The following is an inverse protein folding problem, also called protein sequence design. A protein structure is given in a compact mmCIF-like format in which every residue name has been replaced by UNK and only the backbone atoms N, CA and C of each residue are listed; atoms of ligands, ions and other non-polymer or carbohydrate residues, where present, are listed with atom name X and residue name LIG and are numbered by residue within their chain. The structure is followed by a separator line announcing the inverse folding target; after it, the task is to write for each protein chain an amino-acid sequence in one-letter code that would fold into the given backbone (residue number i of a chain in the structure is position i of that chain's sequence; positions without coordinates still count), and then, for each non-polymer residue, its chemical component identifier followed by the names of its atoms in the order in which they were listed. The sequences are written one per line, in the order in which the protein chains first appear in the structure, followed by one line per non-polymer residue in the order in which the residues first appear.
data_IF_143384522524
#
_entry.id   IF_143384522524
#
_cell.length_a   1.000
_cell.length_b   1.000
_cell.length_c   1.000
_cell.angle_alpha   90.00
_cell.angle_beta   90.00
_cell.angle_gamma   90.00
#
_symmetry.space_group_name_H-M   'P 1'
#
loop_
_entity.id
_entity.type
_entity.pdbx_description
1 polymer ?
#
# COMPACT_ATOMS: atom_id res chain seq x y z
N UNK A 1 2.76 3.39 -24.06
CA UNK A 1 3.17 4.46 -24.30
C UNK A 1 3.54 4.93 -22.80
N UNK A 2 4.41 5.50 -22.24
CA UNK A 2 5.14 5.77 -20.79
C UNK A 2 4.34 6.71 -20.71
N UNK A 3 3.38 6.76 -19.37
CA UNK A 3 3.08 8.02 -19.05
C UNK A 3 3.93 8.76 -18.01
N UNK A 4 3.76 9.82 -18.82
CA UNK A 4 5.25 11.03 -18.52
C UNK A 4 4.91 11.65 -17.11
N UNK A 5 5.50 10.89 -16.30
CA UNK A 5 5.79 11.79 -14.92
C UNK A 5 4.96 12.73 -14.24
N UNK A 6 5.15 14.17 -15.42
CA UNK A 6 4.86 15.63 -15.16
C UNK A 6 3.51 15.88 -16.06
N UNK A 7 2.56 15.25 -15.86
CA UNK A 7 0.87 15.50 -16.36
C UNK A 7 0.15 16.33 -15.12
N UNK A 8 0.28 17.50 -16.07
CA UNK A 8 -0.88 18.40 -15.60
C UNK A 8 -2.05 17.75 -15.21
N UNK A 9 -2.56 18.12 -13.87
CA UNK A 9 -3.43 17.55 -13.51
C UNK A 9 -3.84 16.34 -12.76
N UNK A 10 -2.51 15.86 -12.22
CA UNK A 10 -1.92 14.40 -11.42
C UNK A 10 -2.62 14.45 -10.26
N UNK A 11 -2.53 15.84 -9.52
CA UNK A 11 -3.06 15.99 -8.28
C UNK A 11 -4.93 15.55 -7.90
N UNK A 12 -5.36 16.11 -9.43
CA UNK A 12 -6.55 16.25 -9.59
C UNK A 12 -7.34 14.90 -9.70
N UNK A 13 -6.37 13.50 -10.68
CA UNK A 13 -6.66 12.31 -10.74
C UNK A 13 -5.88 11.39 -9.31
N UNK A 14 -5.26 11.97 -8.73
CA UNK A 14 -5.42 11.74 -7.59
C UNK A 14 -5.64 11.63 -6.38
N UNK A 15 -6.55 12.98 -6.13
CA UNK A 15 -7.77 13.30 -5.58
C UNK A 15 -8.72 12.58 -5.96
N UNK A 16 -9.04 12.18 -6.92
CA UNK A 16 -10.44 11.40 -7.39
C UNK A 16 -9.97 9.89 -6.61
N UNK A 17 -9.40 9.54 -7.45
CA UNK A 17 -8.54 7.92 -7.07
C UNK A 17 -8.76 7.95 -5.14
N UNK A 18 -7.95 8.65 -4.50
CA UNK A 18 -8.40 8.83 -2.83
C UNK A 18 -9.62 9.08 -2.70
N UNK A 19 -10.63 9.62 -3.40
CA UNK A 19 -12.14 9.78 -2.75
C UNK A 19 -12.92 8.33 -3.33
N UNK A 20 -12.21 7.69 -4.55
CA UNK A 20 -13.27 6.35 -4.08
C UNK A 20 -12.39 5.28 -3.98
N UNK A 21 -11.20 5.15 -3.38
CA UNK A 21 -10.28 4.25 -2.33
C UNK A 21 -11.57 4.45 -1.36
N UNK A 22 -11.79 5.17 -0.70
CA UNK A 22 -12.09 5.59 0.79
C UNK A 22 -13.71 4.72 0.43
N UNK A 23 -14.20 5.41 -0.95
CA UNK A 23 -15.83 4.99 -0.83
C UNK A 23 -16.32 3.23 -1.26
N UNK A 24 -14.90 3.35 -2.05
CA UNK A 24 -15.03 1.62 -2.40
C UNK A 24 -14.88 0.92 -1.32
N UNK A 25 -14.36 1.19 -0.32
CA UNK A 25 -13.71 0.05 1.41
C UNK A 25 -14.82 0.52 1.87
N UNK A 26 -15.39 1.90 1.74
CA UNK A 26 -17.20 1.64 2.92
C UNK A 26 -17.88 0.93 2.23
N UNK A 27 -18.22 1.18 1.31
CA UNK A 27 -19.10 0.54 0.36
C UNK A 27 -19.14 -1.35 0.53
N UNK A 28 -18.03 -1.94 0.63
CA UNK A 28 -17.86 -3.54 0.28
C UNK A 28 -17.51 -3.78 2.22
N UNK A 29 -17.10 -2.29 3.24
CA UNK A 29 -17.77 -3.18 4.93
C UNK A 29 -18.89 -2.64 5.32
N UNK A 30 -19.66 -1.91 4.95
CA UNK A 30 -21.36 -1.93 4.72
C UNK A 30 -21.91 -3.49 4.33
N UNK A 31 -21.62 -3.68 3.04
CA UNK A 31 -21.94 -5.12 2.29
C UNK A 31 -21.32 -6.79 3.36
N UNK A 32 -20.40 -6.53 3.83
CA UNK A 32 -20.12 -7.55 3.98
C UNK A 32 -19.69 -7.39 5.77
N UNK A 33 -20.47 -6.50 6.47
CA UNK A 33 -19.88 -6.24 7.78
C UNK A 33 -18.53 -6.25 8.38
N UNK A 34 -17.54 -5.70 7.70
CA UNK A 34 -16.65 -5.90 8.43
C UNK A 34 -15.30 -5.33 7.25
N UNK A 35 -14.62 -4.70 7.47
CA UNK A 35 -13.46 -4.08 6.44
C UNK A 35 -12.74 -3.52 7.63
N UNK A 36 -11.40 -3.08 7.08
CA UNK A 36 -10.06 -2.11 7.69
C UNK A 36 -10.78 -1.07 6.81
N UNK A 37 -11.48 0.14 7.46
CA UNK A 37 -11.83 1.33 6.61
C UNK A 37 -10.70 2.40 7.32
N UNK A 38 -10.24 2.49 8.53
CA UNK A 38 -9.10 3.56 8.83
C UNK A 38 -7.67 3.32 7.86
N UNK A 39 -7.53 2.13 7.63
CA UNK A 39 -6.58 2.02 6.63
C UNK A 39 -6.72 2.91 5.44
N UNK A 40 -7.97 2.06 4.68
CA UNK A 40 -8.46 3.27 3.17
C UNK A 40 -8.93 4.45 3.73
N UNK A 41 -8.83 5.63 4.63
CA UNK A 41 -8.81 6.75 5.30
C UNK A 41 -7.55 7.27 5.49
N UNK A 42 -6.77 6.52 5.88
CA UNK A 42 -5.35 6.96 6.15
C UNK A 42 -4.92 7.20 4.76
N UNK A 43 -4.49 5.77 3.91
CA UNK A 43 -3.46 5.45 2.83
C UNK A 43 -4.06 6.25 1.75
N UNK A 44 -4.90 6.34 1.83
CA UNK A 44 -5.75 6.95 0.47
C UNK A 44 -4.76 7.61 -0.83
N UNK A 45 -4.36 8.82 -0.40
CA UNK A 45 -3.35 9.80 -1.21
C UNK A 45 -2.10 9.37 -0.95
N UNK A 46 -1.78 8.38 0.21
CA UNK A 46 -0.67 7.61 -0.24
C UNK A 46 -0.47 6.45 -1.82
N UNK A 47 -1.54 6.00 -1.71
CA UNK A 47 -2.07 4.96 -2.69
C UNK A 47 -1.73 5.60 -4.23
N UNK A 48 -2.80 6.79 -4.10
CA UNK A 48 -3.55 7.43 -5.37
C UNK A 48 -1.76 7.83 -5.67
N UNK A 49 -1.27 8.90 -4.84
CA UNK A 49 0.13 9.47 -5.44
C UNK A 49 1.24 8.62 -6.12
N UNK A 50 1.41 7.01 -5.64
CA UNK A 50 1.97 6.22 -5.72
C UNK A 50 1.50 6.05 -7.29
N UNK A 51 0.55 5.58 -7.28
CA UNK A 51 -0.20 5.15 -8.78
C UNK A 51 0.00 6.10 -9.86
N UNK A 52 -0.26 7.06 -9.81
CA UNK A 52 -0.56 8.29 -10.70
C UNK A 52 0.91 8.91 -10.88
N UNK A 53 1.62 9.00 -9.63
CA UNK A 53 2.80 10.28 -9.97
C UNK A 53 4.46 9.45 -10.12
N UNK A 54 4.06 8.59 -8.68
CA UNK A 54 5.74 8.40 -8.34
C UNK A 54 6.15 7.31 -9.04
N UNK A 55 5.58 6.18 -9.09
CA UNK A 55 5.75 5.01 -9.69
C UNK A 55 5.66 4.80 -11.12
N UNK A 56 7.13 4.63 -11.62
CA UNK A 56 6.64 4.42 -13.45
C UNK A 56 5.93 3.15 -14.00
N UNK A 57 5.23 2.56 -14.05
CA UNK A 57 5.02 1.57 -14.14
C UNK A 57 3.95 1.60 -15.57
N UNK A 58 3.87 0.67 -16.28
CA UNK A 58 3.02 0.68 -18.03
C UNK A 58 1.75 0.18 -17.26
N UNK A 59 0.74 0.06 -18.51
CA UNK A 59 -0.15 -0.10 -17.90
C UNK A 59 -0.67 -1.92 -17.62
N UNK A 60 -1.53 -2.46 -16.65
CA UNK A 60 -1.65 -3.79 -16.58
C UNK A 60 -1.48 -4.38 -17.70
N UNK A 61 -0.63 -5.74 -17.76
CA UNK A 61 -1.19 -6.66 -18.48
C UNK A 61 -1.81 -8.18 -17.73
N UNK A 62 -2.27 -7.88 -16.49
CA UNK A 62 -3.33 -8.95 -15.91
C UNK A 62 -4.51 -8.31 -16.87
N UNK A 63 -5.54 -9.84 -16.49
CA UNK A 63 -7.08 -9.91 -16.79
C UNK A 63 -7.71 -8.76 -15.78
N UNK A 64 -8.68 -7.94 -16.61
CA UNK A 64 -9.59 -7.17 -15.58
C UNK A 64 -10.02 -7.20 -14.43
N UNK A 65 -10.29 -8.72 -14.61
CA UNK A 65 -11.31 -9.27 -13.71
C UNK A 65 -10.00 -10.45 -13.17
N UNK A 66 -9.64 -10.34 -12.05
CA UNK A 66 -9.05 -11.15 -11.33
C UNK A 66 -9.15 -12.35 -11.46
N UNK A 67 -8.45 -13.63 -12.07
CA UNK A 67 -9.06 -15.07 -12.23
C UNK A 67 -9.25 -16.22 -11.10
N UNK A 68 -9.75 -17.04 -11.16
CA UNK A 68 -9.12 -17.88 -10.00
C UNK A 68 -8.61 -18.79 -9.34
N UNK A 69 -8.18 -18.66 -8.31
CA UNK A 69 -6.61 -18.93 -8.04
C UNK A 69 -6.14 -20.87 -8.87
N UNK A 70 -5.13 -20.57 -9.36
CA UNK A 70 -5.15 -21.85 -10.64
C UNK A 70 -3.88 -22.78 -9.76
N UNK A 71 -3.61 -22.57 -8.34
CA UNK A 71 -3.03 -23.07 -7.72
C UNK A 71 -0.78 -22.27 -7.47
N UNK A 72 -0.60 -22.91 -6.23
CA UNK A 72 0.76 -22.28 -6.70
C UNK A 72 1.61 -22.66 -7.68
N UNK A 73 2.87 -21.83 -8.02
CA UNK A 73 3.40 -22.07 -8.98
C UNK A 73 4.68 -23.82 -8.82
N UNK A 74 4.90 -24.42 -9.53
CA UNK A 74 5.33 -25.76 -9.51
C UNK A 74 5.39 -26.24 -11.28
N UNK A 75 6.28 -27.57 -11.36
CA UNK A 75 6.63 -28.02 -12.30
C UNK A 75 5.48 -28.48 -12.87
N UNK A 76 4.35 -28.62 -12.29
CA UNK A 76 2.96 -29.37 -12.64
C UNK A 76 2.14 -27.44 -13.26
N UNK A 77 2.62 -26.58 -12.57
CA UNK A 77 1.54 -25.48 -12.82
C UNK A 77 2.39 -24.53 -13.19
N UNK A 78 3.43 -24.36 -14.29
CA UNK A 78 4.15 -23.49 -14.88
C UNK A 78 3.70 -22.29 -14.71
N UNK A 79 2.50 -22.21 -15.69
CA UNK A 79 1.70 -21.03 -15.75
C UNK A 79 0.58 -20.54 -14.62
N UNK A 80 1.30 -20.62 -13.23
CA UNK A 80 0.78 -19.40 -12.70
C UNK A 80 0.18 -18.37 -12.29
N UNK A 81 -0.60 -17.45 -12.20
CA UNK A 81 -1.20 -15.83 -12.36
C UNK A 81 0.11 -15.17 -11.39
N UNK A 82 0.46 -14.58 -11.56
CA UNK A 82 1.26 -13.53 -10.77
C UNK A 82 0.66 -11.85 -10.97
N UNK A 83 0.20 -11.72 -9.15
CA UNK A 83 -0.70 -10.52 -8.99
C UNK A 83 0.12 -8.97 -9.50
N UNK A 84 1.77 -9.32 -9.77
CA UNK A 84 2.10 -8.11 -10.01
C UNK A 84 2.14 -7.58 -10.98
N UNK A 85 0.98 -8.47 -12.07
CA UNK A 85 0.96 -8.30 -13.52
C UNK A 85 0.06 -6.99 -13.48
N UNK A 86 -0.89 -6.73 -12.89
CA UNK A 86 -1.44 -5.61 -12.35
C UNK A 86 -0.83 -4.05 -12.43
N UNK A 87 0.39 -4.43 -11.68
CA UNK A 87 1.47 -2.94 -11.60
C UNK A 87 2.08 -2.70 -13.17
N UNK A 88 1.95 -4.03 -14.39
CA UNK A 88 2.17 -4.10 -15.64
C UNK A 88 3.58 -5.09 -15.83
N UNK A 89 3.86 -5.08 -16.74
CA UNK A 89 5.01 -5.81 -17.17
C UNK A 89 6.68 -5.61 -16.21
N UNK A 90 7.43 -6.38 -15.91
CA UNK A 90 8.19 -6.46 -15.12
C UNK A 90 9.57 -6.33 -16.53
N UNK A 91 10.31 -5.44 -16.23
CA UNK A 91 11.19 -4.25 -17.33
C UNK A 91 12.01 -3.91 -16.23
N UNK A 92 13.10 -3.55 -16.60
CA UNK A 92 14.93 -2.94 -16.09
C UNK A 92 14.87 -1.96 -15.90
N UNK A 93 13.65 -0.89 -16.69
CA UNK A 93 13.72 0.59 -16.44
C UNK A 93 12.47 0.79 -15.52
N UNK A 94 11.22 -0.39 -15.63
CA UNK A 94 9.99 -0.01 -14.71
C UNK A 94 9.79 -0.16 -13.13
N UNK A 95 9.47 0.35 -12.58
CA UNK A 95 9.46 0.31 -10.93
C UNK A 95 8.33 -0.87 -10.55
N UNK A 96 8.99 -1.74 -9.82
CA UNK A 96 8.66 -2.90 -8.92
C UNK A 96 7.73 -1.93 -7.77
N UNK A 97 6.36 -3.08 -6.93
CA UNK A 97 5.75 -2.15 -6.04
C UNK A 97 5.58 -3.48 -4.52
N UNK A 98 5.57 -2.88 -3.70
CA UNK A 98 5.63 -4.10 -2.70
C UNK A 98 4.60 -3.71 -1.88
N UNK A 99 3.69 -4.70 -1.39
CA UNK A 99 2.53 -3.83 0.00
C UNK A 99 3.46 -5.17 0.63
N UNK A 100 3.90 -4.72 2.22
CA UNK A 100 3.90 -4.66 3.45
C UNK A 100 3.32 -5.32 4.07
N UNK A 101 2.04 -4.49 4.69
CA UNK A 101 1.34 -4.22 5.22
C UNK A 101 0.19 -4.60 4.97
N UNK A 102 -0.21 -6.00 4.76
CA UNK A 102 -1.60 -6.84 4.04
C UNK A 102 -2.98 -6.46 4.34
N UNK A 103 -2.89 -6.19 5.15
CA UNK A 103 -4.33 -5.59 5.57
C UNK A 103 -4.93 -4.07 4.89
N UNK A 104 -3.93 -3.61 4.40
CA UNK A 104 -4.07 -2.59 2.87
C UNK A 104 -4.48 -3.51 2.02
N UNK A 105 -4.68 -4.58 2.16
CA UNK A 105 -5.01 -4.96 0.81
C UNK A 105 -6.07 -4.96 -0.06
N UNK A 106 -7.59 -4.36 0.91
CA UNK A 106 -8.67 -3.83 0.50
C UNK A 106 -8.36 -2.27 -0.29
N UNK A 107 -7.46 -1.89 0.55
CA UNK A 107 -7.18 -0.13 -0.34
C UNK A 107 -6.38 -0.11 -1.58
N UNK A 108 -5.24 -0.78 -1.81
CA UNK A 108 -4.75 -1.58 -2.63
C UNK A 108 -6.08 -1.95 -3.70
N UNK A 109 -6.52 -2.94 -3.89
CA UNK A 109 -7.54 -3.51 -4.55
C UNK A 109 -8.32 -1.93 -5.63
N UNK A 110 -8.75 -1.53 -3.96
CA UNK A 110 -9.82 0.11 -4.26
C UNK A 110 -8.75 0.70 -5.33
N UNK A 111 -7.57 0.84 -5.15
CA UNK A 111 -6.40 1.61 -6.03
C UNK A 111 -6.19 1.01 -7.32
N UNK A 112 -6.00 0.06 -7.17
CA UNK A 112 -5.96 -0.64 -8.29
C UNK A 112 -6.91 -0.52 -9.78
N UNK A 113 -8.05 -0.25 -8.69
CA UNK A 113 -9.88 0.00 -9.66
C UNK A 113 -9.51 1.34 -10.10
N UNK A 114 -9.69 2.13 -8.67
CA UNK A 114 -9.44 3.63 -9.65
C UNK A 114 -8.24 4.05 -10.39
N UNK A 115 -7.30 3.32 -10.58
CA UNK A 115 -6.39 3.43 -11.67
C UNK A 115 -6.87 3.02 -12.80
N UNK A 116 -7.84 2.10 -13.25
CA UNK A 116 -8.05 1.19 -14.00
C UNK A 116 -7.03 0.22 -14.36
N UNK A 117 -6.98 0.00 -13.31
CA UNK A 117 -5.39 -1.65 -13.18
C UNK A 117 -6.48 -2.54 -13.42
N UNK A 118 -7.65 -2.67 -12.38
CA UNK A 118 -8.50 -3.87 -12.00
C UNK A 118 -10.05 -3.50 -12.37
N UNK A 119 -10.86 -4.51 -12.63
CA UNK A 119 -12.30 -4.18 -12.79
C UNK A 119 -12.85 -3.98 -11.79
N UNK A 120 -14.35 -3.61 -11.32
CA UNK A 120 -14.63 -3.24 -10.20
C UNK A 120 -14.91 -3.99 -9.62
N UNK A 121 -15.32 -5.49 -10.40
CA UNK A 121 -16.23 -6.86 -10.30
C UNK A 121 -15.44 -7.74 -10.03
N UNK A 122 -13.63 -7.17 -9.77
CA UNK A 122 -12.97 -7.92 -9.06
C UNK A 122 -12.88 -7.92 -7.64
N UNK A 123 -13.39 -6.98 -6.98
CA UNK A 123 -13.60 -6.64 -5.52
C UNK A 123 -14.59 -7.63 -4.68
N UNK A 124 -15.73 -8.11 -5.75
CA UNK A 124 -16.81 -8.95 -5.17
C UNK A 124 -16.15 -10.02 -5.17
N UNK A 125 -15.17 -10.83 -5.53
CA UNK A 125 -14.25 -11.71 -5.12
C UNK A 125 -13.58 -12.07 -4.08
N UNK A 126 -13.62 -10.44 -3.41
CA UNK A 126 -12.53 -10.75 -1.60
C UNK A 126 -12.98 -11.46 -0.80
N UNK A 127 -12.15 -12.43 -0.46
CA UNK A 127 -12.26 -13.68 0.65
C UNK A 127 -12.93 -14.74 0.20
N UNK A 128 -13.44 -14.57 -1.19
CA UNK A 128 -13.89 -16.07 -1.49
C UNK A 128 -13.18 -17.21 -1.93
N UNK A 129 -13.82 -18.08 -1.21
CA UNK A 129 -13.00 -19.47 -1.41
C UNK A 129 -12.52 -19.66 -3.35
N UNK A 130 -11.47 -19.79 -3.09
CA UNK A 130 -11.00 -19.95 -4.66
C UNK A 130 -10.87 -18.74 -5.88
N UNK A 131 -10.63 -17.53 -4.80
CA UNK A 131 -10.23 -16.42 -5.02
C UNK A 131 -8.84 -15.94 -4.84
N UNK A 132 -8.35 -15.42 -5.90
CA UNK A 132 -7.22 -14.66 -5.79
C UNK A 132 -7.40 -13.07 -5.15
N UNK A 133 -8.04 -12.69 -4.70
CA UNK A 133 -8.45 -11.52 -4.32
C UNK A 133 -8.97 -11.76 -2.66
N UNK A 134 -7.42 -11.62 -1.95
CA UNK A 134 -7.19 -12.05 -0.62
C UNK A 134 -7.09 -10.64 -0.02
N UNK A 135 -7.29 -10.75 1.72
CA UNK A 135 -7.18 -9.87 2.62
C UNK A 135 -5.91 -10.35 3.11
N UNK A 136 -5.19 -11.27 3.15
CA UNK A 136 -3.82 -11.86 3.40
C UNK A 136 -2.89 -12.26 2.49
N UNK A 137 -2.80 -11.09 1.04
CA UNK A 137 -2.66 -11.37 -0.38
C UNK A 137 -1.17 -11.77 -0.04
N UNK A 138 -0.95 -12.76 -1.15
CA UNK A 138 -0.41 -13.92 -1.56
C UNK A 138 0.40 -13.32 -3.12
N UNK A 139 1.99 -13.64 -3.39
CA UNK A 139 2.30 -13.27 -5.11
C UNK A 139 1.26 -13.38 -6.63
N UNK A 140 0.21 -13.87 -6.10
CA UNK A 140 -0.84 -14.34 -6.77
C UNK A 140 -2.06 -13.26 -6.62
N UNK A 141 -2.64 -12.78 -5.36
CA UNK A 141 -2.90 -11.29 -5.15
C UNK A 141 -2.66 -10.30 -6.26
N UNK A 142 -3.97 -9.18 -6.67
CA UNK A 142 -3.81 -8.39 -7.24
C UNK A 142 -2.63 -7.40 -6.75
N UNK A 143 -1.85 -7.03 -7.40
CA UNK A 143 -0.85 -5.87 -7.40
C UNK A 143 0.26 -6.93 -6.21
N UNK A 144 0.12 -7.92 -5.69
CA UNK A 144 1.33 -7.76 -4.71
C UNK A 144 2.57 -8.87 -5.38
N UNK A 145 3.44 -8.53 -5.12
CA UNK A 145 5.00 -9.36 -5.72
C UNK A 145 5.47 -10.26 -4.93
N UNK A 146 4.83 -10.44 -3.79
CA UNK A 146 5.15 -11.51 -2.61
C UNK A 146 3.97 -11.75 -1.65
N UNK A 147 4.41 -13.19 -1.12
CA UNK A 147 3.59 -12.99 0.05
C UNK A 147 3.33 -12.39 1.11
N UNK A 148 2.20 -12.09 1.68
CA UNK A 148 2.40 -10.83 3.01
C UNK A 148 2.15 -11.60 3.60
N UNK A 149 1.22 -11.15 5.01
CA UNK A 149 1.05 -11.50 6.39
C UNK A 149 1.30 -11.30 7.70
N UNK A 150 2.98 -12.21 7.47
CA UNK A 150 4.42 -11.89 8.34
C UNK A 150 4.48 -10.42 8.42
N UNK A 151 4.15 -9.93 9.20
CA UNK A 151 4.99 -7.99 9.14
C UNK A 151 6.14 -7.46 9.53
N UNK A 152 6.79 -7.08 8.89
CA UNK A 152 8.26 -6.39 8.59
C UNK A 152 8.86 -6.79 7.49
N UNK A 153 8.26 -8.91 7.41
CA UNK A 153 9.16 -9.42 6.55
C UNK A 153 8.94 -9.33 4.72
N UNK A 154 8.59 -8.02 4.93
CA UNK A 154 8.24 -7.75 3.11
C UNK A 154 9.25 -6.53 2.50
N UNK A 155 9.99 -5.47 3.69
CA UNK A 155 10.87 -4.97 3.16
C UNK A 155 12.46 -5.84 3.11
N UNK A 156 12.49 -7.14 3.89
CA UNK A 156 14.19 -7.95 3.41
C UNK A 156 13.38 -8.51 2.18
N UNK A 157 12.43 -8.84 1.68
CA UNK A 157 12.45 -9.44 0.24
C UNK A 157 12.67 -8.56 -0.76
N UNK A 158 11.51 -7.31 -0.53
CA UNK A 158 12.20 -6.08 -1.80
C UNK A 158 13.35 -5.62 -1.47
N UNK A 159 14.31 -5.69 -0.14
CA UNK A 159 15.26 -5.34 -0.04
C UNK A 159 16.42 -6.19 -1.41
N UNK A 160 16.05 -7.70 -1.24
CA UNK A 160 16.77 -8.79 -2.58
C UNK A 160 16.49 -8.69 -3.74
N UNK A 161 15.38 -8.22 -4.06
CA UNK A 161 14.93 -7.83 -5.25
C UNK A 161 15.69 -6.42 -5.99
N UNK A 162 16.16 -5.61 -4.74
CA UNK A 162 16.38 -4.15 -5.20
C UNK A 162 17.96 -4.55 -5.30
N UNK A 163 18.41 -4.80 -4.72
CA UNK A 163 19.80 -6.06 -4.57
C UNK A 163 20.27 -6.59 -5.82
N UNK A 164 19.51 -7.44 -6.27
CA UNK A 164 19.43 -8.41 -7.40
C UNK A 164 18.76 -7.64 -8.67
N UNK A 165 18.42 -6.16 -9.09
CA UNK A 165 18.41 -5.09 -9.55
C UNK A 165 19.39 -3.84 -9.88
N UNK A 166 19.95 -3.94 -8.63
CA UNK A 166 20.82 -3.16 -8.51
C UNK A 166 22.54 -3.85 -9.18
N UNK A 167 22.40 -5.57 -9.74
CA UNK A 167 23.79 -6.38 -9.77
C UNK A 167 23.57 -6.37 -11.34
N UNK A 168 22.28 -6.25 -11.74
CA UNK A 168 21.95 -6.22 -13.01
C UNK A 168 21.76 -4.55 -13.34
N UNK A 169 22.82 -3.92 -13.17
CA UNK A 169 22.12 -2.50 -13.31
C UNK A 169 20.91 -2.32 -13.84
N UNK A 170 19.99 -2.29 -13.39
CA UNK A 170 18.67 -2.07 -13.91
C UNK A 170 18.29 -0.51 -13.26
N UNK A 171 17.67 0.20 -13.94
CA UNK A 171 17.05 1.78 -13.49
C UNK A 171 16.16 1.53 -12.59
N UNK A 172 14.70 0.84 -12.93
CA UNK A 172 13.98 0.88 -12.55
C UNK A 172 13.96 0.59 -10.64
N UNK A 173 13.00 1.46 -9.99
CA UNK A 173 12.90 1.76 -8.44
C UNK A 173 12.20 0.50 -8.14
N UNK A 174 12.54 0.24 -6.48
CA UNK A 174 11.57 -0.50 -5.67
C UNK A 174 11.06 0.05 -4.54
N UNK A 175 9.22 0.16 -4.98
CA UNK A 175 8.92 0.62 -4.14
C UNK A 175 8.48 -0.16 -2.89
N UNK A 176 8.30 0.09 -1.39
CA UNK A 176 7.18 -0.30 -0.64
C UNK A 176 6.44 0.49 0.27
N UNK A 177 5.53 0.21 0.47
CA UNK A 177 4.17 0.55 1.58
C UNK A 177 4.32 -0.38 2.43
N UNK A 178 4.47 0.81 3.31
CA UNK A 178 4.63 -0.05 5.04
C UNK A 178 3.60 0.72 6.10
N UNK A 179 3.56 -0.03 6.98
CA UNK A 179 2.25 0.68 7.89
C UNK A 179 3.52 1.09 9.24
N UNK A 180 3.46 1.94 10.51
CA UNK A 180 4.33 2.87 11.19
C UNK A 180 3.83 1.31 12.30
N UNK A 181 3.37 0.48 12.76
CA UNK A 181 3.41 -0.78 13.28
C UNK A 181 4.39 -1.70 13.18
N UNK A 182 4.62 -1.61 12.11
CA UNK A 182 5.59 -2.82 11.48
C UNK A 182 7.11 -2.44 11.75
N UNK A 183 7.24 -0.93 12.87
CA UNK A 183 8.70 -0.79 13.25
C UNK A 183 8.59 -1.70 14.66
N UNK A 184 7.40 -2.15 14.95
CA UNK A 184 7.90 -2.46 15.94
C UNK A 184 8.46 -4.37 16.36
N UNK A 185 8.71 -4.78 14.81
CA UNK A 185 9.33 -5.88 14.42
C UNK A 185 10.43 -5.74 14.15
N UNK A 186 11.27 -6.16 14.81
CA UNK A 186 12.85 -6.30 14.92
C UNK A 186 13.43 -6.62 13.60
N UNK A 187 12.62 -7.55 13.09
CA UNK A 187 12.85 -7.83 11.24
C UNK A 187 12.88 -6.73 10.44
N UNK A 188 12.29 -5.72 10.71
CA UNK A 188 12.50 -4.44 9.96
C UNK A 188 13.30 -3.44 9.84
N UNK A 189 13.65 -3.67 11.13
CA UNK A 189 14.82 -2.81 11.70
C UNK A 189 16.27 -3.54 10.87
N UNK A 190 16.37 -4.92 11.05
CA UNK A 190 17.41 -6.04 10.47
C UNK A 190 17.57 -5.56 8.70
N UNK A 191 16.00 -5.61 8.10
CA UNK A 191 16.28 -5.00 6.86
C UNK A 191 16.56 -3.41 6.18
N UNK A 192 16.32 -2.48 7.30
CA UNK A 192 17.16 -1.17 7.02
C UNK A 192 18.57 -0.97 7.46
N UNK A 193 19.31 -2.21 8.12
CA UNK A 193 20.80 -2.09 7.90
C UNK A 193 20.74 -2.68 7.28
N UNK A 194 20.55 -3.74 6.23
CA UNK A 194 21.10 -4.39 4.95
C UNK A 194 20.78 -3.29 4.03
N UNK A 195 19.67 -2.66 3.76
CA UNK A 195 19.29 -1.69 2.42
C UNK A 195 20.03 -0.44 3.11
N UNK A 196 20.97 -0.22 3.65
CA UNK A 196 21.93 1.17 4.53
C UNK A 196 22.99 0.61 3.74
N UNK A 197 23.87 -0.34 4.08
CA UNK A 197 24.88 -1.38 3.92
C UNK A 197 25.23 -2.09 2.87
N UNK A 198 24.01 -2.21 1.54
CA UNK A 198 24.32 -2.34 0.71
C UNK A 198 23.84 -1.37 -0.50
N UNK A 199 23.67 0.35 0.22
CA UNK A 199 23.79 1.20 -0.20
C UNK A 199 22.53 1.46 -1.74
N UNK A 200 20.83 0.71 -1.12
CA UNK A 200 20.18 0.61 -2.37
C UNK A 200 19.24 1.98 -2.09
N UNK A 201 19.85 2.45 -2.97
CA UNK A 201 19.74 3.97 -2.95
C UNK A 201 17.94 4.63 -3.71
N UNK A 202 17.77 3.47 -4.59
CA UNK A 202 16.63 2.94 -5.53
C UNK A 202 15.32 2.44 -5.04
N UNK A 203 15.96 2.12 -3.70
CA UNK A 203 14.51 1.80 -2.81
C UNK A 203 13.85 2.69 -2.58
N UNK A 204 12.47 3.20 -2.30
CA UNK A 204 11.59 3.91 -1.39
C UNK A 204 10.51 3.18 -0.91
N UNK A 205 10.18 3.90 0.21
CA UNK A 205 9.49 3.34 1.32
C UNK A 205 8.80 4.55 1.85
N UNK A 206 7.52 4.26 1.75
CA UNK A 206 6.44 4.79 2.57
C UNK A 206 6.03 4.31 3.14
N UNK A 207 5.72 4.85 4.45
CA UNK A 207 5.01 4.49 5.94
C UNK A 207 3.65 5.56 5.97
N UNK A 208 2.68 4.81 6.72
CA UNK A 208 1.60 5.79 6.56
C UNK A 208 1.64 5.64 8.04
N UNK A 209 1.89 6.99 8.82
CA UNK A 209 2.10 7.20 10.05
C UNK A 209 0.52 7.44 10.82
N UNK A 210 -0.35 6.64 10.81
CA UNK A 210 -1.64 6.73 11.34
C UNK A 210 -1.62 6.79 12.75
N UNK A 211 -0.34 6.27 13.33
CA UNK A 211 -0.84 6.56 15.17
C UNK A 211 -1.67 5.31 15.57
N UNK A 212 -2.54 4.18 14.86
CA UNK A 212 -3.53 3.21 14.97
C UNK A 212 -2.35 2.35 14.98
N UNK A 213 -2.93 1.00 15.74
CA UNK A 213 -2.66 -0.41 15.54
C UNK A 213 -4.10 -1.07 16.39
N UNK A 214 -3.45 -3.11 15.93
CA UNK A 214 -4.88 -3.92 16.24
C UNK A 214 -4.94 -3.20 17.66
N UNK A 215 -4.61 -3.38 18.62
CA UNK A 215 -5.53 -3.05 20.18
C UNK A 215 -5.35 -1.72 20.77
N UNK A 216 -4.91 -0.58 19.43
CA UNK A 216 -5.31 0.89 19.62
C UNK A 216 -4.58 1.77 19.21
N UNK A 217 -4.20 3.15 20.13
CA UNK A 217 -3.31 3.79 19.85
C UNK A 217 -2.02 3.59 19.72
N UNK A 218 -0.83 3.47 19.00
CA UNK A 218 0.38 2.90 19.31
C UNK A 218 1.05 3.75 20.01
N UNK A 219 0.56 4.88 20.85
CA UNK A 219 1.45 5.67 21.88
C UNK A 219 1.32 5.10 23.36
N UNK A 220 0.29 4.00 23.21
CA UNK A 220 -0.57 3.49 24.10
C UNK A 220 0.24 1.96 24.22
N UNK A 221 0.08 1.49 22.83
CA UNK A 221 0.61 0.11 22.69
C UNK A 221 1.93 -0.26 22.74
N UNK A 222 2.47 0.31 22.02
CA UNK A 222 3.89 0.13 22.02
C UNK A 222 4.68 1.31 21.30
N UNK A 223 5.45 2.50 21.91
CA UNK A 223 5.74 3.56 21.13
C UNK A 223 6.62 3.50 20.38
N UNK A 224 6.81 3.72 19.23
CA UNK A 224 7.88 3.88 18.23
C UNK A 224 8.66 5.25 18.20
N UNK A 225 8.22 6.26 18.33
CA UNK A 225 8.66 7.42 18.28
C UNK A 225 9.95 7.48 19.12
N UNK A 226 11.40 8.40 18.87
CA UNK A 226 11.11 9.24 17.81
C UNK A 226 11.54 8.15 16.02
N UNK A 227 10.14 7.92 15.59
CA UNK A 227 10.92 7.40 14.39
C UNK A 227 12.06 7.72 13.41
N UNK A 228 11.82 9.12 13.17
CA UNK A 228 12.83 9.76 11.63
C UNK A 228 14.23 9.50 12.63
N UNK A 229 14.66 9.71 13.69
CA UNK A 229 15.81 10.08 14.15
C UNK A 229 16.48 8.48 13.82
N UNK A 230 15.51 7.39 14.68
CA UNK A 230 15.90 5.89 14.58
C UNK A 230 16.53 5.47 13.39
N UNK A 231 15.49 5.91 12.09
CA UNK A 231 15.74 5.35 10.80
C UNK A 231 16.79 6.24 10.15
N UNK A 232 17.24 7.43 10.52
CA UNK A 232 18.23 8.49 10.01
C UNK A 232 19.57 7.39 10.55
N UNK A 233 19.43 6.99 11.84
CA UNK A 233 20.70 6.13 12.76
C UNK A 233 21.01 4.96 11.89
N UNK A 234 20.16 4.37 11.55
CA UNK A 234 19.95 3.14 10.68
C UNK A 234 20.52 3.63 8.91
N UNK A 235 20.77 4.85 9.23
CA UNK A 235 21.24 5.10 7.81
C UNK A 235 20.06 5.89 6.81
N UNK A 236 19.46 5.67 6.84
CA UNK A 236 17.97 5.53 5.53
C UNK A 236 18.22 7.44 5.50
N UNK A 237 17.44 7.76 4.62
CA UNK A 237 17.08 9.43 3.91
C UNK A 237 15.61 9.27 4.33
N UNK A 238 15.49 10.13 5.85
CA UNK A 238 14.13 10.36 6.09
C UNK A 238 14.00 11.68 5.64
N UNK A 239 12.26 11.95 5.08
CA UNK A 239 11.25 12.58 4.88
C UNK A 239 10.06 12.54 6.05
N UNK A 240 9.65 13.46 6.58
CA UNK A 240 7.88 13.33 7.31
C UNK A 240 7.45 14.39 6.82
N UNK A 241 6.50 13.77 6.23
CA UNK A 241 5.57 14.55 5.35
C UNK A 241 3.81 14.89 6.23
N UNK A 242 2.84 15.17 5.62
CA UNK A 242 1.48 15.60 5.99
C UNK A 242 1.40 14.54 4.59
N UNK A 243 0.77 12.92 5.60
CA UNK A 243 0.11 11.87 4.12
C UNK A 243 -0.92 12.43 3.47
N UNK A 244 -1.21 13.69 3.53
CA UNK A 244 -2.72 13.92 3.05
C UNK A 244 -2.68 15.25 2.25
N UNK A 245 -1.18 15.70 1.61
CA UNK A 245 -0.82 16.50 1.32
C UNK A 245 0.00 15.30 0.05
N UNK A 246 -0.87 15.70 -1.40
CA UNK A 246 0.17 15.30 -2.33
C UNK A 246 1.10 15.59 -3.24
N UNK A 247 1.66 17.11 -2.96
CA UNK A 247 3.41 17.61 -3.29
C UNK A 247 4.03 17.09 -2.66
N UNK A 248 3.58 17.16 -1.01
CA UNK A 248 4.65 16.82 0.08
C UNK A 248 5.08 15.06 0.25
N UNK A 249 4.15 13.96 -0.54
CA UNK A 249 3.96 12.74 -1.07
C UNK A 249 4.85 12.63 -1.74
N UNK A 250 4.66 13.71 -3.36
CA UNK A 250 5.48 13.28 -4.01
C UNK A 250 6.98 13.92 -4.68
N UNK A 251 7.32 15.02 -3.46
CA UNK A 251 8.62 15.74 -3.93
C UNK A 251 9.43 14.69 -3.41
N UNK A 252 9.61 13.98 -2.58
CA UNK A 252 11.11 13.46 -2.40
C UNK A 252 11.18 12.67 -3.36
N UNK A 253 9.98 11.74 -3.86
CA UNK A 253 10.65 10.36 -4.90
C UNK A 253 11.40 11.35 -6.18
N UNK A 254 11.15 12.74 -5.83
CA UNK A 254 12.01 13.30 -7.40
C UNK A 254 13.28 13.59 -7.08
N UNK A 255 13.75 13.51 -5.96
CA UNK A 255 15.19 13.64 -5.25
C UNK A 255 16.12 12.47 -5.91
N UNK A 256 17.03 12.66 -6.96
CA UNK A 256 17.88 12.19 -7.01
C UNK A 256 19.04 11.16 -5.89
N UNK A 257 19.08 9.96 -6.24
CA UNK A 257 19.83 9.04 -4.99
C UNK A 257 20.94 9.49 -4.75
N UNK A 258 21.07 8.86 -3.41
CA UNK A 258 22.25 9.56 -2.37
C UNK A 258 23.33 8.33 -1.88
N UNK A 259 23.31 7.12 -2.31
CA UNK A 259 23.69 5.93 -1.78
C UNK A 259 22.85 5.48 -0.12
N UNK A 260 21.39 6.46 0.24
CA UNK A 260 20.58 5.99 1.06
C UNK A 260 19.52 5.74 0.74
N UNK A 261 18.92 4.87 1.15
CA UNK A 261 17.67 4.04 1.07
C UNK A 261 16.63 5.10 1.45
N UNK A 262 15.50 5.31 0.67
CA UNK A 262 14.59 6.72 0.85
C UNK A 262 13.09 6.01 1.59
N UNK A 263 13.17 6.95 2.72
CA UNK A 263 11.97 6.39 3.80
C UNK A 263 11.04 7.95 3.91
N UNK A 264 9.63 7.70 3.36
CA UNK A 264 9.10 8.76 3.60
C UNK A 264 7.82 8.53 4.80
N UNK A 265 8.06 9.05 5.53
CA UNK A 265 6.64 8.86 7.10
C UNK A 265 5.68 9.91 6.82
N UNK A 266 5.06 9.16 5.99
CA UNK A 266 3.68 10.15 5.87
C UNK A 266 2.87 10.07 7.05
N UNK A 267 2.60 11.15 8.07
CA UNK A 267 1.05 11.44 9.09
C UNK A 267 0.21 11.60 8.69
N UNK A 268 -0.72 10.80 8.93
CA UNK A 268 -1.84 10.58 8.24
C UNK A 268 -3.06 10.88 9.81
N UNK A 269 -4.59 10.87 8.95
CA UNK A 269 -5.60 10.96 10.43
C UNK A 269 -6.26 9.40 9.76
N UNK A 270 -6.48 8.46 10.46
CA UNK A 270 -7.47 7.31 10.20
C UNK A 270 -8.82 7.58 10.10
N UNK A 271 -9.11 8.64 9.93
CA UNK A 271 -10.88 8.87 9.76
C UNK A 271 -10.94 9.98 8.53
N UNK A 272 -9.38 10.50 8.04
CA UNK A 272 -9.42 11.31 6.89
C UNK A 272 -10.76 10.70 5.99
N UNK A 273 -11.77 12.06 5.79
CA UNK A 273 -12.17 12.05 4.30
C UNK A 273 -13.95 10.93 5.03
N UNK A 274 -13.67 10.81 6.31
CA UNK A 274 -14.93 9.94 6.61
C UNK A 274 -14.89 10.47 8.37
N UNK A 275 -15.36 11.73 8.77
CA UNK A 275 -15.47 11.87 10.24
C UNK A 275 -16.21 10.71 10.94
N UNK A 276 -17.36 9.95 9.86
CA UNK A 276 -18.08 9.58 10.89
C UNK A 276 -17.43 8.40 11.70
N UNK A 277 -15.85 7.75 11.55
CA UNK A 277 -15.46 7.12 12.33
C UNK A 277 -14.65 7.47 13.99
N UNK A 278 -14.92 8.76 13.83
CA UNK A 278 -14.15 9.45 15.09
C UNK A 278 -15.24 9.08 16.15
N UNK A 279 -16.26 8.56 16.03
CA UNK A 279 -16.79 7.82 17.25
C UNK A 279 -16.15 6.29 17.68
N UNK A 280 -15.85 5.96 16.74
CA UNK A 280 -15.41 4.73 16.97
C UNK A 280 -13.94 4.55 18.26
N UNK A 281 -13.24 6.02 17.79
CA UNK A 281 -12.31 5.87 18.84
C UNK A 281 -11.91 4.91 20.21
N UNK A 282 -11.18 5.05 20.87
CA UNK A 282 -9.53 4.52 20.05
C UNK A 282 -9.82 3.43 19.06
N UNK A 283 -10.64 2.68 19.14
CA UNK A 283 -10.82 1.53 18.63
C UNK A 283 -10.90 1.43 16.36
N UNK A 284 -10.24 1.60 15.92
CA UNK A 284 -10.63 2.04 14.50
C UNK A 284 -9.75 0.95 13.10
N UNK A 285 -8.90 0.29 14.15
CA UNK A 285 -8.20 -0.70 13.41
C UNK A 285 -9.19 -1.36 12.14
N UNK A 286 -9.83 -2.39 12.83
CA UNK A 286 -10.79 -3.05 11.75
C UNK A 286 -12.23 -2.72 12.53
N UNK A 287 -13.15 -2.37 11.30
CA UNK A 287 -14.70 -2.35 11.57
C UNK A 287 -15.34 -3.61 11.58
N UNK A 288 -16.25 -3.45 12.49
CA UNK A 288 -17.62 -4.35 11.90
C UNK A 288 -18.36 -3.87 12.95
N UNK A 289 -19.60 -3.60 12.17
CA UNK A 289 -21.01 -2.85 12.60
C UNK A 289 -21.69 -3.59 14.11
N UNK A 290 -21.82 -2.78 15.03
CA UNK A 290 -22.05 -3.48 16.37
C UNK A 290 -23.85 -4.13 16.34
N UNK A 291 -24.22 -3.25 15.24
CA UNK A 291 -26.12 -3.43 15.33
C UNK A 291 -26.71 -2.90 13.93
N UNK A 292 -27.69 -2.61 13.44
CA UNK A 292 -28.11 -2.44 11.59
C UNK A 292 -28.28 -0.71 12.26
N UNK A 293 -28.29 0.13 13.03
CA UNK A 293 -29.04 1.67 13.25
C UNK A 293 -27.32 1.58 12.63
N UNK A 294 -25.75 1.41 13.46
CA UNK A 294 -25.04 1.79 13.12
C UNK A 294 -24.65 1.42 11.44
N UNK A 295 -24.79 0.57 11.08
CA UNK A 295 -24.92 0.22 9.26
C UNK A 295 -25.68 1.04 8.66
N UNK A 296 -26.98 1.56 9.13
CA UNK A 296 -27.64 2.57 8.54
C UNK A 296 -26.72 3.79 8.39
N UNK A 297 -26.34 4.15 9.55
CA UNK A 297 -25.67 5.87 9.67
C UNK A 297 -24.58 5.41 8.57
N UNK A 298 -23.97 4.73 8.26
CA UNK A 298 -23.04 4.20 7.38
C UNK A 298 -23.03 4.45 5.98
N UNK A 299 -24.27 3.38 5.85
CA UNK A 299 -24.67 4.14 4.61
C UNK A 299 -25.05 5.19 4.19
N UNK A 300 -26.05 5.79 4.78
CA UNK A 300 -26.22 7.57 4.53
C UNK A 300 -25.45 7.86 4.22
N UNK A 301 -24.37 7.92 5.05
CA UNK A 301 -22.59 8.42 5.13
C UNK A 301 -22.04 8.41 3.25
N UNK A 302 -22.09 7.07 3.02
CA UNK A 302 -21.71 6.93 1.33
C UNK A 302 -22.70 7.34 0.71
N UNK A 303 -23.78 7.54 0.76
CA UNK A 303 -24.89 7.95 -0.21
C UNK A 303 -24.27 9.64 -0.51
N UNK A 304 -23.68 9.98 0.48
CA UNK A 304 -23.25 11.49 0.65
C UNK A 304 -21.85 11.82 -0.16
N UNK A 305 -21.27 10.61 -0.51
CA UNK A 305 -19.64 10.78 -1.02
C UNK A 305 -19.91 10.80 -2.73
#
# INVERSE_FOLDING_TARGET
MTIARDAAGWQDEARRAARGIRRRVLAHTIANNGGYLSQACSSAEILAALYTRIMKLDPSVAPPVPPPFPGVPGKHNPRAFNGAAYNGPTAPDLDRFFLSAVHYALALYAALIETGRMAPEGLAQFNRDGSTVEMIGAEHSPGLEVTGGSLGQTLSQAGGVALARKLRRETGRVWVFMSDGEFQSGQTWEAMQALAFYRLDHVGVYVDVNGQQCDGEMKTVMNIEPLKSRLETFGARVFQVNGHDLDALAAPADLSPNGQPLVVLAYTNPAAGMPILESRRPKLHYVRFEDAEERERFAEFLATM
#
